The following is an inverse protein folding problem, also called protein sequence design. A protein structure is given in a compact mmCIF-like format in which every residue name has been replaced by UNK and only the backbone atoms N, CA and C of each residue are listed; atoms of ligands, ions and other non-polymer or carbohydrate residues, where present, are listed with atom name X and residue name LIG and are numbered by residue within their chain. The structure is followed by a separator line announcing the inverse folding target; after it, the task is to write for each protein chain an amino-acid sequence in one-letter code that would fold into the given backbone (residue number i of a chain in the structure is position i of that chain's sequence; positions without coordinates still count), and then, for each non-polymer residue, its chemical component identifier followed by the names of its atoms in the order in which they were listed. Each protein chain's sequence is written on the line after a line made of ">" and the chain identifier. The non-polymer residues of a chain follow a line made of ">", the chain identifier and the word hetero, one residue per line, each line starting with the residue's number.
data_IF_167495721547
#
_entry.id   IF_167495721547
#
_cell.length_a   1.000
_cell.length_b   1.000
_cell.length_c   1.000
_cell.angle_alpha   90.00
_cell.angle_beta   90.00
_cell.angle_gamma   90.00
#
_symmetry.space_group_name_H-M   'P 1'
#
loop_
_entity.id
_entity.type
_entity.pdbx_description
1 polymer ?
#
# COMPACT_ATOMS: atom_id res chain seq x y z
N UNK A 1 -8.29 24.82 14.90
CA UNK A 1 -7.01 25.61 14.38
C UNK A 1 -7.65 26.68 13.71
N UNK A 2 -7.10 28.06 13.69
CA UNK A 2 -7.71 29.02 12.77
C UNK A 2 -7.61 28.93 11.40
N UNK A 3 -8.73 28.93 10.43
CA UNK A 3 -8.49 28.89 8.47
C UNK A 3 -7.44 29.41 8.25
N UNK A 4 -6.46 30.27 8.71
CA UNK A 4 -5.28 30.94 8.35
C UNK A 4 -4.16 30.01 8.79
N UNK A 5 -4.06 29.39 9.81
CA UNK A 5 -3.06 28.50 10.23
C UNK A 5 -2.95 26.57 9.18
N UNK A 6 -4.23 26.69 8.61
CA UNK A 6 -4.79 25.48 7.87
C UNK A 6 -3.91 26.03 6.39
N UNK A 7 -4.47 27.25 6.40
CA UNK A 7 -3.90 27.53 5.03
C UNK A 7 -2.62 27.83 4.46
N UNK A 8 -1.54 28.02 6.39
CA UNK A 8 -0.17 28.04 6.05
C UNK A 8 0.79 26.74 5.77
N UNK A 9 -0.17 25.81 6.61
CA UNK A 9 0.31 24.54 6.56
C UNK A 9 0.34 23.84 5.35
N UNK A 10 -1.09 24.44 4.79
CA UNK A 10 -1.31 23.07 2.96
C UNK A 10 -0.21 24.15 2.23
N UNK A 11 -0.09 25.42 2.53
CA UNK A 11 0.43 25.74 1.56
C UNK A 11 2.74 25.52 1.66
N UNK A 12 2.73 24.92 2.63
CA UNK A 12 4.15 24.74 2.74
C UNK A 12 4.44 23.66 2.49
N UNK A 13 3.19 22.49 2.81
CA UNK A 13 3.29 20.97 2.43
C UNK A 13 3.39 21.22 0.71
N UNK A 14 2.91 21.97 -0.33
CA UNK A 14 2.76 21.91 -1.70
C UNK A 14 4.17 22.89 -2.05
N UNK A 15 4.69 23.14 -1.56
CA UNK A 15 5.56 23.93 -2.11
C UNK A 15 7.05 23.94 -2.10
N UNK A 16 7.80 23.99 -2.93
CA UNK A 16 8.94 24.01 -3.20
C UNK A 16 9.17 22.39 -3.83
N UNK A 17 8.16 21.40 -4.00
CA UNK A 17 8.41 20.33 -5.05
C UNK A 17 8.47 20.56 -6.51
N UNK A 18 9.02 19.71 -7.08
CA UNK A 18 9.40 20.00 -8.46
C UNK A 18 8.20 19.43 -9.42
N UNK A 19 7.98 20.16 -10.67
CA UNK A 19 6.67 20.15 -11.45
C UNK A 19 6.82 18.74 -11.85
N UNK A 20 8.17 17.74 -12.10
CA UNK A 20 7.82 16.55 -12.79
C UNK A 20 7.20 15.77 -11.35
N UNK A 21 7.52 15.94 -9.91
CA UNK A 21 6.40 15.44 -9.31
C UNK A 21 5.02 15.68 -9.15
N UNK A 22 4.67 16.78 -9.62
CA UNK A 22 3.19 16.94 -9.87
C UNK A 22 2.68 16.16 -10.80
N UNK A 23 3.30 16.15 -11.95
CA UNK A 23 2.72 14.81 -12.83
C UNK A 23 2.67 13.87 -12.86
N UNK A 24 3.64 13.73 -11.88
CA UNK A 24 3.49 11.58 -11.45
C UNK A 24 2.64 11.43 -10.10
N UNK A 25 2.08 12.30 -9.33
CA UNK A 25 0.87 12.86 -8.42
C UNK A 25 -0.17 12.77 -8.77
N UNK A 26 -0.50 13.65 -9.98
CA UNK A 26 -1.80 13.77 -10.92
C UNK A 26 -1.93 12.44 -11.51
N UNK A 27 -0.95 12.01 -12.06
CA UNK A 27 -0.78 10.70 -12.70
C UNK A 27 -1.73 9.36 -11.88
N UNK A 28 -0.98 9.48 -10.58
CA UNK A 28 -0.88 8.63 -9.17
C UNK A 28 -2.82 8.94 -9.16
N UNK A 29 -3.08 10.32 -8.77
CA UNK A 29 -4.51 10.12 -8.52
C UNK A 29 -5.49 10.12 -9.91
N UNK A 30 -4.79 10.33 -10.91
CA UNK A 30 -6.10 9.99 -12.09
C UNK A 30 -6.01 8.79 -12.27
N UNK A 31 -5.12 7.74 -11.78
CA UNK A 31 -5.46 6.27 -12.18
C UNK A 31 -5.84 5.67 -10.84
N UNK A 32 -5.65 6.42 -9.89
CA UNK A 32 -6.75 6.08 -8.51
C UNK A 32 -8.22 6.40 -8.77
N UNK A 33 -8.14 7.39 -9.50
CA UNK A 33 -10.04 7.46 -9.61
C UNK A 33 -10.65 6.58 -10.28
N UNK A 34 -9.50 5.88 -11.31
CA UNK A 34 -10.24 5.52 -12.12
C UNK A 34 -10.33 3.88 -11.94
N UNK A 35 -9.92 3.85 -10.66
CA UNK A 35 -9.62 2.27 -10.45
C UNK A 35 -11.20 1.52 -9.79
N UNK A 36 -11.15 0.69 -10.76
CA UNK A 36 -12.82 -0.04 -11.07
C UNK A 36 -12.74 -1.74 -10.85
N UNK A 37 -12.09 -2.27 -11.43
CA UNK A 37 -11.59 -3.50 -11.25
C UNK A 37 -11.24 -4.41 -9.70
N UNK A 38 -10.47 -3.82 -9.11
CA UNK A 38 -9.99 -4.06 -7.60
C UNK A 38 -10.96 -4.05 -6.41
N UNK A 39 -11.99 -2.79 -7.09
CA UNK A 39 -12.98 -2.98 -5.62
C UNK A 39 -14.30 -3.36 -6.13
N UNK A 40 -14.84 -3.44 -7.78
CA UNK A 40 -15.88 -4.37 -8.10
C UNK A 40 -16.12 -5.18 -8.84
N UNK A 41 -14.91 -5.65 -8.72
CA UNK A 41 -14.65 -7.40 -9.63
C UNK A 41 -15.75 -8.38 -9.33
N UNK A 42 -15.40 -8.37 -7.64
CA UNK A 42 -16.36 -9.76 -6.80
C UNK A 42 -17.73 -9.36 -7.02
N UNK A 43 -18.26 -8.12 -7.86
CA UNK A 43 -19.68 -7.77 -7.42
C UNK A 43 -20.15 -8.13 -9.33
N UNK A 44 -19.46 -7.31 -9.73
CA UNK A 44 -19.25 -8.15 -11.37
C UNK A 44 -19.01 -9.42 -11.74
N UNK A 45 -18.52 -10.32 -11.02
CA UNK A 45 -18.68 -11.98 -11.60
C UNK A 45 -19.95 -12.64 -10.25
N UNK A 46 -20.54 -11.68 -9.39
CA UNK A 46 -21.20 -12.31 -8.16
C UNK A 46 -23.18 -12.08 -9.21
N UNK A 47 -22.81 -10.43 -9.00
CA UNK A 47 -24.08 -10.16 -9.36
C UNK A 47 -24.40 -10.14 -11.30
N UNK A 48 -23.47 -9.24 -12.00
CA UNK A 48 -23.77 -9.39 -13.26
C UNK A 48 -23.67 -10.68 -13.99
N UNK A 49 -22.61 -11.23 -13.26
CA UNK A 49 -22.41 -12.55 -14.02
C UNK A 49 -23.11 -13.94 -13.46
N UNK A 50 -23.55 -14.12 -12.64
CA UNK A 50 -23.93 -14.92 -11.37
C UNK A 50 -23.10 -16.15 -11.27
N UNK A 51 -21.85 -15.92 -11.06
CA UNK A 51 -20.93 -16.68 -10.73
C UNK A 51 -20.82 -17.02 -9.27
N UNK A 52 -20.57 -17.91 -8.65
CA UNK A 52 -19.88 -18.30 -7.65
C UNK A 52 -19.63 -17.22 -6.41
N UNK A 53 -19.34 -16.77 -5.60
CA UNK A 53 -18.40 -16.39 -4.37
C UNK A 53 -16.89 -17.44 -4.34
N UNK A 54 -17.24 -18.43 -4.71
CA UNK A 54 -15.96 -19.46 -4.74
C UNK A 54 -14.85 -18.91 -6.38
N UNK A 55 -15.61 -18.94 -7.10
CA UNK A 55 -15.27 -18.32 -8.47
C UNK A 55 -14.67 -17.09 -8.12
N UNK A 56 -15.33 -16.25 -7.66
CA UNK A 56 -15.08 -14.46 -7.49
C UNK A 56 -14.02 -14.44 -6.47
N UNK A 57 -13.69 -15.30 -5.53
CA UNK A 57 -12.56 -15.25 -4.64
C UNK A 57 -11.45 -15.80 -5.03
N UNK A 58 -11.71 -17.00 -6.25
CA UNK A 58 -10.09 -17.59 -6.93
C UNK A 58 -9.72 -16.23 -7.89
N UNK A 59 -11.02 -15.41 -8.46
CA UNK A 59 -10.78 -14.84 -9.61
C UNK A 59 -9.75 -13.54 -9.32
N UNK A 60 -10.02 -12.83 -8.01
CA UNK A 60 -9.33 -12.25 -7.18
C UNK A 60 -8.35 -12.74 -6.75
N UNK A 61 -8.10 -13.81 -6.15
CA UNK A 61 -6.81 -14.50 -5.78
C UNK A 61 -5.89 -14.58 -6.86
N UNK A 62 -6.09 -15.04 -7.92
CA UNK A 62 -5.61 -15.16 -9.03
C UNK A 62 -5.14 -13.53 -9.74
N UNK A 63 -5.68 -12.48 -9.37
CA UNK A 63 -5.37 -11.04 -9.56
C UNK A 63 -4.12 -11.20 -8.67
N UNK A 64 -4.62 -10.76 -7.11
CA UNK A 64 -3.03 -11.06 -6.01
C UNK A 64 -2.07 -11.65 -6.41
N UNK A 65 -2.21 -13.10 -7.11
CA UNK A 65 -0.50 -13.57 -7.41
C UNK A 65 -0.29 -12.84 -8.34
N UNK A 66 -1.19 -12.38 -9.28
CA UNK A 66 -0.46 -11.31 -10.48
C UNK A 66 0.46 -10.29 -9.93
N UNK A 67 -0.30 -9.70 -8.97
CA UNK A 67 0.46 -8.71 -8.31
C UNK A 67 1.84 -9.14 -7.86
N UNK A 68 1.65 -10.27 -7.12
CA UNK A 68 2.89 -10.87 -6.50
C UNK A 68 3.97 -11.34 -7.55
N UNK A 69 3.50 -11.82 -8.74
CA UNK A 69 4.81 -12.21 -9.49
C UNK A 69 5.44 -10.77 -10.06
N UNK A 70 4.29 -9.81 -10.27
CA UNK A 70 4.95 -8.59 -10.63
C UNK A 70 5.69 -7.52 -9.61
N UNK A 71 5.61 -8.22 -8.68
CA UNK A 71 6.42 -7.24 -7.45
C UNK A 71 7.89 -7.58 -7.66
N UNK A 72 8.37 -8.59 -7.72
CA UNK A 72 9.18 -9.42 -8.16
C UNK A 72 10.25 -8.93 -9.71
N UNK A 73 9.57 -9.10 -10.57
CA UNK A 73 9.47 -8.86 -11.99
C UNK A 73 10.02 -7.13 -12.40
N UNK A 74 8.86 -6.25 -11.85
CA UNK A 74 8.73 -5.24 -12.03
C UNK A 74 10.10 -4.33 -11.85
N UNK A 75 10.63 -4.66 -10.28
CA UNK A 75 11.77 -3.77 -9.71
C UNK A 75 12.96 -3.59 -10.94
N UNK A 76 12.96 -5.59 -11.50
CA UNK A 76 14.03 -5.73 -12.20
C UNK A 76 13.96 -5.18 -13.51
N UNK A 77 12.31 -5.03 -14.16
CA UNK A 77 12.35 -4.40 -15.34
C UNK A 77 12.64 -2.86 -14.86
N UNK A 78 12.05 -1.83 -13.91
CA UNK A 78 12.47 -0.78 -13.91
C UNK A 78 13.75 -0.63 -13.96
N UNK A 79 14.76 -1.42 -13.33
CA UNK A 79 16.25 -1.47 -12.98
C UNK A 79 17.05 -1.48 -14.33
N UNK A 80 16.48 -2.19 -15.49
CA UNK A 80 17.21 -3.05 -16.49
C UNK A 80 16.45 -1.89 -17.93
N UNK A 81 15.83 -1.63 -17.51
CA UNK A 81 14.54 -0.75 -18.80
C UNK A 81 14.67 0.17 -18.34
N UNK A 82 14.93 1.27 -17.54
CA UNK A 82 14.54 2.31 -17.10
C UNK A 82 13.19 2.18 -16.45
N UNK A 83 12.85 3.77 -15.78
CA UNK A 83 11.49 3.81 -15.13
C UNK A 83 10.42 4.37 -15.82
N UNK A 84 10.97 5.21 -16.57
CA UNK A 84 9.64 5.97 -17.41
C UNK A 84 9.39 4.68 -18.46
N UNK A 85 10.16 3.66 -19.35
CA UNK A 85 9.58 2.57 -19.99
C UNK A 85 8.98 1.84 -19.32
N UNK A 86 9.12 1.32 -18.12
CA UNK A 86 8.18 0.37 -17.01
C UNK A 86 7.06 0.73 -16.89
N UNK A 87 6.83 2.27 -16.92
CA UNK A 87 5.68 2.46 -16.12
C UNK A 87 5.02 2.59 -17.56
N UNK A 88 5.44 2.93 -18.65
CA UNK A 88 4.75 2.97 -19.86
C UNK A 88 3.91 1.44 -20.31
N UNK A 89 4.63 0.61 -20.40
CA UNK A 89 4.99 -0.87 -20.59
C UNK A 89 3.66 -1.21 -19.71
N UNK A 90 4.08 -0.91 -17.66
CA UNK A 90 3.17 -1.82 -17.39
C UNK A 90 1.16 -0.55 -17.30
N UNK A 91 1.58 0.16 -17.47
CA UNK A 91 0.13 1.13 -17.71
C UNK A 91 -0.56 0.80 -18.87
N UNK A 92 0.28 0.68 -19.91
CA UNK A 92 -0.49 0.18 -21.38
C UNK A 92 -0.79 -1.16 -21.37
N UNK A 93 -0.39 -1.88 -20.46
CA UNK A 93 -0.69 -3.64 -20.30
C UNK A 93 -1.58 -3.78 -19.74
N UNK A 94 -1.52 -2.71 -18.25
CA UNK A 94 -3.07 -2.91 -17.75
C UNK A 94 -3.98 -2.35 -18.37
N UNK A 95 -4.21 -1.10 -18.91
CA UNK A 95 -5.13 -0.74 -19.81
C UNK A 95 -6.14 -1.40 -20.76
N UNK A 96 -4.89 -1.61 -21.58
CA UNK A 96 -4.92 -3.39 -22.57
C UNK A 96 -6.01 -4.03 -21.94
N UNK A 97 -5.14 -4.84 -21.10
CA UNK A 97 -5.98 -6.14 -20.13
C UNK A 97 -7.29 -6.10 -19.33
N UNK A 98 -7.17 -4.76 -18.74
CA UNK A 98 -8.59 -4.53 -17.99
C UNK A 98 -9.73 -3.96 -19.20
N UNK A 99 -9.68 -3.53 -20.32
CA UNK A 99 -10.28 -3.41 -21.33
C UNK A 99 -10.70 -4.84 -22.16
N UNK A 100 -9.70 -5.75 -21.82
CA UNK A 100 -9.73 -7.19 -22.57
C UNK A 100 -11.14 -8.31 -21.38
N UNK A 101 -10.63 -7.77 -20.36
CA UNK A 101 -11.33 -7.70 -19.36
C UNK A 101 -12.95 -8.02 -19.61
N UNK A 102 -13.31 -6.48 -19.77
CA UNK A 102 -14.70 -6.32 -19.97
C UNK A 102 -15.82 -7.23 -20.82
N UNK A 103 -14.65 -7.83 -21.98
CA UNK A 103 -15.46 -8.28 -23.47
C UNK A 103 -15.30 -10.46 -23.30
N UNK A 104 -14.97 -10.79 -21.56
CA UNK A 104 -14.37 -12.02 -21.59
C UNK A 104 -15.79 -12.48 -21.07
N UNK A 105 -16.27 -13.34 -21.67
CA UNK A 105 -17.39 -14.14 -21.30
C UNK A 105 -16.96 -15.82 -20.08
N UNK A 106 -15.64 -16.26 -20.95
CA UNK A 106 -15.43 -17.52 -20.70
C UNK A 106 -14.90 -17.23 -19.11
N UNK A 107 -15.25 -18.40 -18.01
CA UNK A 107 -15.00 -18.54 -16.79
C UNK A 107 -13.12 -18.68 -16.94
N UNK A 108 -12.50 -19.23 -17.36
CA UNK A 108 -11.11 -19.80 -17.86
C UNK A 108 -10.23 -18.32 -18.20
N UNK A 109 -10.95 -17.90 -19.41
CA UNK A 109 -10.51 -16.52 -19.99
C UNK A 109 -10.87 -15.14 -18.83
N UNK A 110 -11.63 -15.36 -17.91
CA UNK A 110 -11.53 -14.24 -16.82
C UNK A 110 -10.94 -14.35 -15.78
N UNK A 111 -11.03 -15.46 -15.66
CA UNK A 111 -9.15 -15.76 -14.55
C UNK A 111 -8.39 -15.22 -15.08
N UNK A 112 -7.98 -16.04 -16.18
CA UNK A 112 -6.37 -15.83 -17.17
C UNK A 112 -6.19 -14.36 -17.08
N UNK A 113 -7.24 -13.25 -17.62
CA UNK A 113 -7.25 -11.90 -17.97
C UNK A 113 -7.35 -11.28 -16.25
N UNK A 114 -7.40 -11.89 -15.44
CA UNK A 114 -7.80 -11.21 -13.86
C UNK A 114 -6.16 -11.16 -13.41
N UNK A 115 -5.24 -12.30 -13.62
CA UNK A 115 -4.31 -12.65 -13.39
C UNK A 115 -3.02 -11.29 -13.80
N UNK A 116 -3.28 -11.45 -15.33
CA UNK A 116 -3.06 -10.34 -15.70
C UNK A 116 -3.27 -8.70 -15.67
N UNK A 117 -4.06 -8.46 -15.10
CA UNK A 117 -4.42 -7.26 -15.05
C UNK A 117 -3.75 -6.80 -13.27
N UNK A 118 -3.79 -7.70 -12.69
CA UNK A 118 -3.28 -8.07 -11.32
C UNK A 118 -1.31 -8.01 -11.49
N UNK A 119 -0.95 -8.53 -12.53
CA UNK A 119 0.62 -8.69 -12.97
C UNK A 119 0.94 -7.01 -13.81
N UNK A 120 -0.01 -6.67 -13.96
CA UNK A 120 0.42 -5.23 -15.10
C UNK A 120 0.30 -4.07 -13.96
N UNK A 121 -0.99 -4.32 -13.29
CA UNK A 121 -1.43 -2.69 -12.48
C UNK A 121 -0.20 -2.62 -11.30
N UNK A 122 0.43 -4.06 -10.99
CA UNK A 122 1.29 -3.81 -9.73
C UNK A 122 2.72 -3.58 -10.11
N UNK A 123 3.11 -3.77 -11.72
CA UNK A 123 4.54 -3.69 -12.15
C UNK A 123 4.71 -2.34 -11.83
N UNK A 124 4.08 -1.07 -12.19
CA UNK A 124 3.89 0.19 -11.97
C UNK A 124 4.46 0.81 -10.49
N UNK A 125 4.29 0.01 -9.60
CA UNK A 125 4.50 0.32 -8.10
C UNK A 125 5.66 1.06 -7.98
N UNK A 126 6.55 -0.02 -8.18
CA UNK A 126 7.99 0.44 -7.97
C UNK A 126 8.76 1.47 -8.62
N UNK A 127 8.28 1.28 -9.56
CA UNK A 127 8.65 2.35 -11.04
C UNK A 127 8.58 4.05 -10.63
N UNK A 128 6.88 3.80 -10.03
CA UNK A 128 6.42 5.12 -9.45
C UNK A 128 7.38 5.88 -8.42
N UNK A 129 7.35 4.75 -7.03
CA UNK A 129 8.22 4.96 -5.87
C UNK A 129 9.69 5.66 -6.55
N UNK A 130 10.55 4.61 -7.30
CA UNK A 130 11.93 4.95 -7.28
C UNK A 130 11.53 6.12 -8.08
N UNK A 131 11.18 6.24 -9.04
CA UNK A 131 10.96 7.74 -9.48
C UNK A 131 10.61 9.09 -8.77
N UNK A 132 9.75 8.58 -8.13
CA UNK A 132 9.05 9.88 -6.86
C UNK A 132 11.09 10.18 -6.38
N UNK A 133 11.51 9.06 -5.26
CA UNK A 133 12.22 9.37 -4.95
C UNK A 133 13.94 9.79 -5.06
N UNK A 134 14.02 9.69 -6.47
CA UNK A 134 14.91 10.26 -7.86
C UNK A 134 14.62 11.98 -8.26
N UNK A 135 13.39 12.16 -8.32
CA UNK A 135 12.79 13.57 -8.84
C UNK A 135 12.95 14.34 -7.26
N UNK A 136 12.56 13.94 -5.98
CA UNK A 136 12.37 14.68 -5.02
C UNK A 136 13.73 14.64 -4.10
N UNK A 137 14.43 15.83 -3.65
CA UNK A 137 15.24 16.25 -2.44
C UNK A 137 15.18 15.00 -1.57
N UNK A 138 16.35 14.73 -1.03
CA UNK A 138 16.21 13.54 0.06
C UNK A 138 15.34 14.27 1.44
N UNK A 139 15.67 15.22 1.74
CA UNK A 139 15.04 16.53 2.73
C UNK A 139 13.49 16.02 2.80
N UNK A 140 13.08 16.27 1.17
CA UNK A 140 11.21 16.42 0.97
C UNK A 140 10.70 15.40 0.48
N UNK A 141 11.65 14.19 0.31
CA UNK A 141 10.95 12.36 0.35
C UNK A 141 9.79 12.57 1.09
N UNK A 142 10.21 12.59 2.19
CA UNK A 142 8.84 12.22 3.21
C UNK A 142 7.89 13.26 2.88
N UNK A 143 7.65 13.93 2.62
CA UNK A 143 6.52 14.82 2.37
C UNK A 143 5.66 14.68 1.15
N UNK A 144 6.90 14.00 -0.14
CA UNK A 144 6.28 13.35 -1.48
C UNK A 144 5.72 12.29 -1.51
N UNK A 145 6.02 11.52 -0.38
CA UNK A 145 5.51 10.17 -0.42
C UNK A 145 4.27 10.09 0.77
N UNK A 146 4.23 11.06 1.72
CA UNK A 146 2.72 11.37 2.35
C UNK A 146 2.30 12.05 1.78
N UNK A 147 2.40 13.04 0.22
CA UNK A 147 1.02 13.78 -0.55
C UNK A 147 0.77 12.67 -1.50
N UNK A 148 1.24 11.85 -1.79
CA UNK A 148 1.23 10.59 -2.68
C UNK A 148 0.65 9.91 -2.07
N UNK A 149 0.43 9.15 -0.70
CA UNK A 149 -0.26 8.13 -0.05
C UNK A 149 -1.73 9.15 0.14
N UNK A 150 -1.55 10.51 -0.20
CA UNK A 150 -3.34 11.65 0.27
C UNK A 150 -3.84 10.95 -0.77
N UNK A 151 -3.33 11.18 -2.63
CA UNK A 151 -3.49 11.27 -3.57
C UNK A 151 -4.31 9.48 -3.67
N UNK A 152 -3.48 8.28 -3.48
CA UNK A 152 -4.07 7.21 -2.90
C UNK A 152 -5.61 7.25 -2.26
N UNK A 153 -5.26 7.40 -1.42
CA UNK A 153 -6.56 7.36 -0.46
C UNK A 153 -7.78 8.40 -1.05
N UNK A 154 -7.74 9.66 -1.28
CA UNK A 154 -8.39 10.64 -1.82
C UNK A 154 -9.20 9.42 -3.31
N UNK A 155 -8.22 9.46 -4.27
CA UNK A 155 -8.73 8.43 -5.37
C UNK A 155 -9.14 7.22 -5.11
N UNK A 156 -9.30 6.50 -4.24
CA UNK A 156 -9.82 5.63 -3.41
C UNK A 156 -10.95 5.88 -2.89
N UNK A 157 -11.49 6.99 -2.36
CA UNK A 157 -12.66 6.89 -1.54
C UNK A 157 -13.62 7.72 -2.79
N UNK A 158 -12.95 8.60 -3.57
CA UNK A 158 -14.00 9.04 -4.75
C UNK A 158 -14.13 8.10 -5.61
N UNK A 159 -13.04 7.30 -5.81
CA UNK A 159 -13.77 6.14 -7.68
C UNK A 159 -14.65 5.57 -6.80
N UNK A 160 -14.55 4.56 -4.81
CA UNK A 160 -15.50 3.64 -4.55
C UNK A 160 -16.85 4.27 -4.63
N UNK A 161 -17.02 5.45 -4.45
CA UNK A 161 -18.65 5.92 -5.26
C UNK A 161 -18.53 5.98 -6.59
N UNK A 162 -17.85 6.71 -7.13
CA UNK A 162 -18.15 6.81 -8.27
C UNK A 162 -18.51 5.62 -9.42
N UNK A 163 -17.61 4.53 -9.29
CA UNK A 163 -17.59 2.84 -9.46
C UNK A 163 -18.79 2.52 -9.36
N UNK A 164 -19.41 2.86 -7.99
CA UNK A 164 -20.71 2.07 -7.29
C UNK A 164 -21.93 2.69 -8.20
N UNK A 165 -21.92 3.45 -8.75
CA UNK A 165 -23.25 4.05 -9.73
C UNK A 165 -22.69 3.58 -11.01
N UNK A 166 -21.57 3.79 -11.39
CA UNK A 166 -21.69 3.63 -12.85
C UNK A 166 -21.62 2.14 -12.64
N UNK A 167 -21.63 0.86 -12.29
CA UNK A 167 -21.54 -0.54 -11.81
C UNK A 167 -23.31 -0.78 -11.93
N UNK A 168 -23.97 0.60 -11.47
CA UNK A 168 -25.29 -0.14 -11.47
C UNK A 168 -26.28 0.30 -12.77
N UNK A 169 -25.10 1.29 -14.10
CA UNK A 169 -25.68 0.93 -15.28
C UNK A 169 -25.23 0.28 -16.37
N UNK A 170 -23.62 0.00 -15.98
CA UNK A 170 -23.05 -1.01 -16.69
C UNK A 170 -21.59 -1.29 -16.13
N UNK A 171 -21.55 -2.46 -15.58
CA UNK A 171 -19.58 -2.74 -15.65
C UNK A 171 -18.85 -2.80 -16.48
N UNK A 172 -19.24 -3.13 -17.64
CA UNK A 172 -18.59 -2.57 -18.98
C UNK A 172 -17.88 -1.19 -19.28
N UNK A 173 -18.34 0.06 -19.13
CA UNK A 173 -18.36 1.15 -18.94
C UNK A 173 -17.16 1.47 -17.76
N UNK A 174 -17.72 0.78 -16.51
CA UNK A 174 -16.53 0.85 -15.48
C UNK A 174 -15.19 0.20 -15.83
N UNK A 175 -15.06 -0.67 -16.42
CA UNK A 175 -13.55 -1.53 -16.83
C UNK A 175 -13.39 -0.07 -18.39
N UNK A 176 -13.73 -0.01 -19.25
CA UNK A 176 -13.51 0.86 -20.22
C UNK A 176 -13.25 2.28 -19.79
N UNK A 177 -13.79 2.75 -18.91
CA UNK A 177 -13.05 4.13 -18.00
C UNK A 177 -11.72 4.13 -17.37
N UNK A 178 -11.72 2.66 -16.74
CA UNK A 178 -10.71 2.40 -16.02
C UNK A 178 -8.88 2.24 -17.00
N UNK A 179 -9.61 1.73 -18.00
CA UNK A 179 -8.36 1.65 -19.21
C UNK A 179 -7.93 2.55 -20.30
N UNK A 180 -8.98 3.44 -20.21
CA UNK A 180 -9.39 4.92 -20.65
C UNK A 180 -8.52 5.75 -19.83
N UNK A 181 -8.22 6.12 -18.80
CA UNK A 181 -7.91 6.52 -17.52
C UNK A 181 -6.33 6.12 -17.41
N UNK A 182 -6.83 4.67 -17.50
CA UNK A 182 -4.64 4.37 -17.42
C UNK A 182 -3.99 4.63 -18.57
N UNK A 183 -4.46 4.90 -19.24
CA UNK A 183 -4.29 4.35 -20.82
C UNK A 183 -3.69 6.44 -20.84
N UNK A 184 -4.73 7.47 -20.48
CA UNK A 184 -4.03 8.79 -20.27
C UNK A 184 -3.29 9.18 -19.71
N UNK A 185 -3.22 8.27 -18.29
CA UNK A 185 -2.06 8.28 -17.36
C UNK A 185 -0.65 8.13 -17.57
N UNK A 186 -0.40 7.03 -18.89
CA UNK A 186 0.75 6.65 -19.47
C UNK A 186 1.32 7.37 -20.27
N UNK A 187 0.16 8.29 -21.03
CA UNK A 187 1.01 9.38 -21.96
C UNK A 187 1.14 10.20 -21.50
N UNK A 188 0.32 11.09 -20.18
CA UNK A 188 1.15 11.90 -19.90
C UNK A 188 2.52 11.91 -19.04
N UNK A 189 2.68 10.52 -18.38
CA UNK A 189 3.66 10.38 -17.82
C UNK A 189 4.99 10.43 -19.23
N UNK A 190 4.76 9.72 -19.89
CA UNK A 190 6.24 9.35 -21.19
C UNK A 190 5.94 10.79 -21.93
N UNK A 191 5.00 11.86 -21.68
CA UNK A 191 4.91 13.54 -22.51
C UNK A 191 6.09 14.20 -21.22
N UNK A 192 5.56 14.42 -19.81
CA UNK A 192 5.89 15.11 -19.37
C UNK A 192 6.86 14.64 -18.27
N UNK A 193 7.01 13.63 -17.63
CA UNK A 193 8.17 13.27 -16.76
C UNK A 193 9.57 12.26 -17.55
N UNK A 194 10.64 13.10 -17.35
CA UNK A 194 11.91 12.61 -18.12
C UNK A 194 12.50 11.18 -17.02
N UNK A 195 13.09 10.37 -17.73
CA UNK A 195 13.47 9.75 -17.65
C UNK A 195 14.82 9.57 -16.47
N UNK A 196 14.39 9.03 -15.19
CA UNK A 196 15.48 9.14 -14.18
C UNK A 196 15.75 7.64 -13.84
N UNK A 197 17.25 7.30 -14.72
CA UNK A 197 18.15 6.41 -13.97
C UNK A 197 18.93 6.48 -13.59
N UNK A 198 18.86 6.61 -11.96
CA UNK A 198 20.11 6.29 -11.44
C UNK A 198 21.46 6.22 -11.86
N UNK A 199 22.60 6.33 -11.92
CA UNK A 199 24.13 6.09 -11.88
C UNK A 199 24.18 4.59 -10.84
N UNK A 200 24.88 3.88 -11.59
CA UNK A 200 25.46 2.54 -10.84
C UNK A 200 26.17 3.38 -9.90
N UNK A 201 25.45 2.53 -8.60
CA UNK A 201 25.38 2.97 -7.07
C UNK A 201 26.50 1.46 -6.87
N UNK A 202 27.86 2.04 -6.62
CA UNK A 202 28.37 0.49 -6.25
C UNK A 202 27.83 -0.43 -4.89
N UNK A 203 27.93 -1.27 -5.06
CA UNK A 203 27.46 -2.16 -3.96
C UNK A 203 28.17 -2.01 -2.81
N UNK A 204 27.13 -1.30 -2.06
CA UNK A 204 27.91 -1.71 -0.64
C UNK A 204 28.12 -2.83 -0.12
N UNK A 205 29.15 -2.93 -0.39
CA UNK A 205 30.03 -4.72 0.40
C UNK A 205 29.84 -4.24 1.76
N UNK A 206 28.33 -5.04 2.39
CA UNK A 206 28.13 -5.61 3.91
C UNK A 206 27.92 -6.67 3.57
N UNK A 207 28.12 -7.59 4.98
CA UNK A 207 28.15 -8.61 4.97
C UNK A 207 26.49 -8.98 4.63
N UNK A 208 26.05 -9.27 3.99
CA UNK A 208 24.43 -9.46 2.92
C UNK A 208 23.55 -10.07 4.21
N UNK A 209 22.66 -10.57 5.43
CA UNK A 209 22.43 -11.15 6.16
C UNK A 209 21.49 -12.12 5.13
N UNK A 210 21.66 -13.52 5.24
CA UNK A 210 20.85 -14.17 4.25
C UNK A 210 19.31 -14.37 4.37
N UNK A 211 18.48 -14.88 3.62
CA UNK A 211 17.04 -14.84 4.23
C UNK A 211 17.06 -16.47 5.12
N UNK A 212 17.66 -16.81 4.86
CA UNK A 212 17.62 -17.78 5.76
C UNK A 212 18.01 -17.59 7.48
N UNK A 213 18.13 -16.54 7.77
CA UNK A 213 19.09 -15.90 8.83
C UNK A 213 17.51 -15.17 9.64
N UNK A 214 16.64 -14.61 8.39
CA UNK A 214 15.60 -14.04 8.94
C UNK A 214 14.39 -14.95 9.27
N UNK A 215 14.27 -15.70 8.40
CA UNK A 215 13.19 -17.38 8.70
C UNK A 215 14.20 -18.20 9.72
N UNK A 216 14.63 -17.72 10.42
CA UNK A 216 15.23 -18.42 11.73
C UNK A 216 15.28 -17.63 12.59
N UNK A 217 14.72 -16.36 12.54
CA UNK A 217 14.81 -15.29 13.60
C UNK A 217 13.08 -15.59 14.00
N UNK A 218 12.72 -16.41 15.03
CA UNK A 218 11.67 -17.17 15.66
C UNK A 218 10.36 -16.04 16.15
N UNK A 219 11.15 -15.08 16.61
CA UNK A 219 10.53 -13.32 16.97
C UNK A 219 9.81 -12.79 16.14
N UNK A 220 10.66 -12.34 15.39
CA UNK A 220 10.11 -11.82 14.16
C UNK A 220 9.91 -12.26 13.37
N UNK A 221 9.59 -14.03 12.65
CA UNK A 221 8.85 -15.10 12.08
C UNK A 221 7.22 -14.68 12.77
N UNK A 222 6.91 -14.92 13.96
CA UNK A 222 5.67 -14.22 14.94
C UNK A 222 5.52 -13.58 14.84
N UNK A 223 5.54 -12.00 14.47
CA UNK A 223 5.29 -10.96 14.30
C UNK A 223 5.00 -11.01 12.56
N UNK A 224 5.33 -11.73 11.69
CA UNK A 224 4.81 -11.88 10.62
C UNK A 224 3.16 -12.38 10.50
N UNK A 225 3.66 -13.51 11.24
CA UNK A 225 2.22 -14.52 11.61
C UNK A 225 1.28 -13.73 12.17
N UNK A 226 1.46 -13.12 12.94
CA UNK A 226 0.48 -12.36 13.26
C UNK A 226 0.03 -11.47 12.67
N UNK A 227 0.73 -10.22 11.77
CA UNK A 227 0.33 -9.34 10.62
C UNK A 227 -0.21 -10.44 9.48
N UNK A 228 0.03 -11.43 9.26
CA UNK A 228 -0.56 -12.43 8.37
C UNK A 228 -2.40 -12.64 8.35
N UNK A 229 -2.16 -12.99 10.14
CA UNK A 229 -3.51 -13.42 10.23
C UNK A 229 -4.47 -11.73 10.65
N UNK A 230 -3.88 -10.45 10.71
CA UNK A 230 -4.18 -9.59 10.56
C UNK A 230 -4.93 -8.92 9.13
N UNK A 231 -3.68 -9.22 8.80
CA UNK A 231 -4.11 -8.68 6.96
C UNK A 231 -4.61 -9.76 5.83
N UNK A 232 -5.17 -10.99 6.82
CA UNK A 232 -6.45 -11.68 6.58
C UNK A 232 -7.88 -11.59 6.38
N UNK A 233 -7.95 -10.78 7.67
CA UNK A 233 -9.33 -9.92 8.41
C UNK A 233 -8.91 -8.68 7.31
N UNK A 234 -8.15 -7.43 7.01
CA UNK A 234 -8.60 -6.74 6.07
C UNK A 234 -8.69 -6.53 4.78
N UNK A 235 -8.08 -7.72 3.91
CA UNK A 235 -8.44 -8.28 2.67
C UNK A 235 -9.90 -9.32 2.83
N UNK A 236 -10.69 -9.06 3.93
CA UNK A 236 -11.89 -9.13 3.39
C UNK A 236 -12.81 -7.91 3.21
N UNK A 237 -12.48 -6.34 3.44
CA UNK A 237 -13.51 -5.42 2.45
C UNK A 237 -12.76 -5.48 1.08
N UNK A 238 -12.31 -6.79 0.04
CA UNK A 238 -12.41 -6.68 -1.47
C UNK A 238 -12.96 -7.61 -1.94
N UNK A 239 -13.09 -9.04 -1.35
CA UNK A 239 -13.93 -10.13 -1.82
C UNK A 239 -15.74 -10.25 -0.73
N UNK A 240 -14.73 -10.29 0.63
CA UNK A 240 -15.85 -10.75 1.60
C UNK A 240 -17.28 -9.78 1.73
N UNK A 241 -16.83 -8.34 1.87
CA UNK A 241 -18.07 -7.15 2.12
C UNK A 241 -18.90 -7.40 0.84
N UNK A 242 -18.18 -7.11 -0.38
CA UNK A 242 -18.72 -6.94 -1.17
C UNK A 242 -20.07 -7.74 -1.61
N UNK A 243 -19.08 -9.24 -1.08
CA UNK A 243 -20.13 -10.66 -1.70
C UNK A 243 -21.62 -10.21 -0.88
N UNK A 244 -21.07 -10.17 0.22
CA UNK A 244 -22.09 -10.13 1.30
C UNK A 244 -23.32 -9.49 0.91
N UNK A 245 -22.94 -8.01 0.79
CA UNK A 245 -23.62 -6.74 0.34
C UNK A 245 -24.65 -7.35 -0.70
N UNK A 246 -23.58 -7.93 -1.60
CA UNK A 246 -24.89 -8.12 -2.87
C UNK A 246 -25.70 -9.28 -2.85
N UNK A 247 -25.45 -10.14 -1.65
CA UNK A 247 -26.48 -11.33 -1.49
C UNK A 247 -27.48 -10.95 -0.37
N UNK A 248 -27.39 -9.42 0.23
CA UNK A 248 -28.36 -8.98 1.03
C UNK A 248 -28.65 -8.28 0.07
N UNK A 249 -28.43 -8.46 -1.21
CA UNK A 249 -29.50 -7.29 -1.78
C UNK A 249 -29.46 -5.62 -1.87
N UNK A 250 -28.05 -5.54 -1.17
CA UNK A 250 -27.63 -4.03 -1.39
C UNK A 250 -26.85 -4.10 -2.52
N UNK A 251 -27.32 -2.79 -3.43
CA UNK A 251 -27.22 -2.10 -4.80
C UNK A 251 -25.10 -2.17 -4.74
N UNK A 252 -24.41 -2.04 -5.96
CA UNK A 252 -23.49 -1.66 -6.07
C UNK A 252 -22.75 -0.31 -5.49
N UNK A 253 -23.67 1.06 -5.64
CA UNK A 253 -23.69 2.14 -4.99
C UNK A 253 -23.86 1.67 -3.67
N UNK A 254 -24.18 1.13 -3.08
CA UNK A 254 -24.65 1.30 -1.61
C UNK A 254 -23.28 0.19 -1.16
N UNK A 255 -22.63 -0.22 -1.65
CA UNK A 255 -21.09 -0.87 -1.73
C UNK A 255 -20.34 -0.01 -1.71
N UNK A 256 -20.34 0.76 -2.51
CA UNK A 256 -19.79 1.93 -3.42
C UNK A 256 -19.57 2.97 -2.09
N UNK A 257 -20.91 3.42 -1.77
CA UNK A 257 -21.24 4.43 -0.64
C UNK A 257 -20.55 3.89 0.82
N UNK A 258 -20.24 2.77 0.83
CA UNK A 258 -19.87 2.06 2.47
C UNK A 258 -18.35 2.40 2.10
N UNK A 259 -17.84 1.66 1.68
CA UNK A 259 -15.87 1.28 1.21
C UNK A 259 -15.67 2.77 0.89
N UNK A 260 -16.12 3.85 0.15
CA UNK A 260 -16.04 5.34 -0.11
C UNK A 260 -15.37 6.13 1.85
N UNK A 261 -16.34 5.15 2.83
CA UNK A 261 -15.76 6.31 4.37
C UNK A 261 -14.40 5.62 4.59
N UNK A 262 -13.91 4.22 4.26
CA UNK A 262 -12.66 4.04 4.81
C UNK A 262 -11.48 5.22 4.09
N UNK A 263 -11.66 5.33 3.04
CA UNK A 263 -11.28 6.00 1.76
C UNK A 263 -11.16 7.64 2.47
N UNK A 264 -12.36 8.39 2.74
CA UNK A 264 -12.32 9.07 4.04
C UNK A 264 -11.98 9.49 5.01
N UNK A 265 -11.96 8.61 6.05
CA UNK A 265 -11.53 8.26 7.05
C UNK A 265 -10.26 8.77 7.25
N UNK A 266 -9.50 7.86 6.19
CA UNK A 266 -8.18 7.73 6.14
C UNK A 266 -7.60 8.73 5.70
N UNK A 267 -7.82 9.80 4.86
CA UNK A 267 -7.48 11.03 4.82
C UNK A 267 -7.87 12.03 5.43
N UNK A 268 -8.71 12.07 6.56
CA UNK A 268 -9.44 13.26 7.18
C UNK A 268 -8.57 12.56 8.62
N UNK A 269 -8.59 11.11 8.87
CA UNK A 269 -7.51 11.19 10.57
C UNK A 269 -6.44 10.51 10.49
N UNK A 270 -5.88 10.12 9.43
CA UNK A 270 -4.25 9.33 9.64
C UNK A 270 -3.61 10.40 10.20
N UNK A 271 -3.44 11.18 10.09
CA UNK A 271 -2.50 12.29 10.62
C UNK A 271 -2.88 12.62 12.04
N UNK A 272 -4.08 13.35 12.25
CA UNK A 272 -4.26 13.20 13.63
C UNK A 272 -4.24 12.38 14.73
N UNK A 273 -4.56 10.72 14.06
CA UNK A 273 -4.37 9.68 14.76
C UNK A 273 -3.01 8.85 14.92
N UNK A 274 -2.34 9.09 14.31
CA UNK A 274 -0.82 8.90 14.35
C UNK A 274 0.02 9.99 15.14
N UNK A 275 -0.16 11.37 15.08
CA UNK A 275 0.33 11.93 16.02
C UNK A 275 -0.47 11.53 17.36
N UNK A 276 -1.52 11.15 17.81
CA UNK A 276 -2.08 10.73 19.14
C UNK A 276 -1.36 9.08 19.47
N UNK A 277 -1.12 8.59 18.67
CA UNK A 277 -0.52 7.02 19.13
C UNK A 277 1.05 7.31 18.73
N UNK A 278 1.46 8.18 18.83
CA UNK A 278 3.04 8.38 18.49
C UNK A 278 4.18 8.30 19.49
N UNK A 279 3.38 8.71 20.90
CA UNK A 279 3.65 8.05 22.06
C UNK A 279 3.32 7.06 22.78
N UNK A 280 2.48 6.09 22.31
CA UNK A 280 1.77 5.45 23.19
C UNK A 280 2.44 4.05 23.04
N UNK A 281 2.28 2.97 23.67
CA UNK A 281 2.76 1.62 23.92
C UNK A 281 2.30 0.93 22.58
N UNK A 282 3.60 0.35 21.82
CA UNK A 282 2.97 -0.37 20.48
C UNK A 282 2.20 -1.24 20.36
N UNK A 283 2.39 -2.20 21.55
CA UNK A 283 1.57 -3.46 22.66
C UNK A 283 0.43 -2.97 22.97
N UNK A 284 -0.22 -2.25 22.71
CA UNK A 284 -1.26 -2.07 23.24
C UNK A 284 -2.01 -1.23 22.20
N UNK A 285 -1.67 -0.81 21.26
CA UNK A 285 -2.34 -0.32 20.10
C UNK A 285 -2.09 -1.35 18.86
N UNK A 286 -1.26 -2.87 19.00
CA UNK A 286 -1.24 -3.37 18.18
C UNK A 286 -2.64 -4.67 18.47
N UNK A 287 -2.66 -4.85 20.03
CA UNK A 287 -3.65 -5.78 20.31
C UNK A 287 -4.98 -5.05 19.76
N UNK A 288 -5.08 -3.76 20.42
CA UNK A 288 -6.78 -2.81 20.35
C UNK A 288 -7.01 -2.71 18.48
N UNK A 289 -5.73 -2.79 18.08
CA UNK A 289 -6.00 -2.52 16.67
C UNK A 289 -6.60 -4.14 15.70
N UNK A 290 -6.26 -4.87 16.33
CA UNK A 290 -6.09 -6.47 16.33
C UNK A 290 -7.95 -6.35 16.62
N UNK A 291 -8.07 -6.28 17.65
CA UNK A 291 -9.47 -6.46 18.43
C UNK A 291 -10.60 -5.47 17.62
N UNK A 292 -10.21 -4.79 17.62
CA UNK A 292 -11.11 -3.69 16.16
C UNK A 292 -11.32 -4.17 15.04
N UNK A 293 -9.67 -4.28 14.50
CA UNK A 293 -10.77 -5.20 12.87
C UNK A 293 -11.07 -6.38 12.79
N UNK A 294 -11.33 -7.38 13.53
CA UNK A 294 -11.63 -8.23 13.93
C UNK A 294 -13.50 -8.19 14.35
N UNK A 295 -13.38 -7.53 15.40
CA UNK A 295 -15.26 -7.32 15.41
C UNK A 295 -15.58 -6.09 14.91
N UNK A 296 -14.81 -5.27 14.06
CA UNK A 296 -15.28 -4.29 12.83
C UNK A 296 -16.16 -5.52 11.88
N UNK A 297 -15.33 -5.88 11.21
CA UNK A 297 -15.75 -6.99 10.53
C UNK A 297 -16.31 -7.95 11.17
N UNK A 298 -16.44 -8.48 12.11
CA UNK A 298 -17.61 -9.54 13.44
C UNK A 298 -19.03 -8.62 12.97
N UNK A 299 -18.92 -7.34 13.34
CA UNK A 299 -20.26 -6.75 13.86
C UNK A 299 -21.15 -6.80 11.99
N UNK A 300 -20.47 -6.89 11.37
CA UNK A 300 -21.01 -6.98 10.06
C UNK A 300 -22.11 -7.77 9.67
N UNK A 301 -21.72 -8.95 10.72
CA UNK A 301 -22.95 -10.09 10.64
C UNK A 301 -23.99 -9.27 11.00
N UNK A 302 -24.52 -8.41 11.77
CA UNK A 302 -25.66 -7.97 12.15
C UNK A 302 -26.11 -6.72 11.07
N UNK A 303 -25.38 -6.39 10.49
CA UNK A 303 -25.58 -5.32 9.11
C UNK A 303 -26.82 -5.26 8.73
N UNK A 304 -28.04 -4.66 9.06
CA UNK A 304 -29.02 -4.68 8.04
C UNK A 304 -29.29 -3.39 6.89
N UNK A 305 -28.84 -2.79 7.42
CA UNK A 305 -28.85 -1.35 6.79
C UNK A 305 -27.34 -0.73 6.33
N UNK A 306 -27.29 -0.18 4.95
CA UNK A 306 -26.13 0.71 4.51
C UNK A 306 -25.41 1.57 5.40
N UNK A 307 -26.27 1.98 6.20
CA UNK A 307 -25.56 2.84 7.88
C UNK A 307 -25.71 2.19 8.52
N UNK A 308 -25.78 0.98 8.57
CA UNK A 308 -24.93 -0.28 10.09
C UNK A 308 -23.33 -0.88 8.93
N UNK A 309 -23.26 -0.91 7.61
CA UNK A 309 -22.68 -1.10 7.49
C UNK A 309 -21.24 -0.35 6.91
N UNK A 310 -21.69 1.06 6.82
CA UNK A 310 -20.99 2.37 6.50
C UNK A 310 -20.46 1.94 8.60
N UNK A 311 -20.94 1.96 9.44
CA UNK A 311 -20.68 2.03 10.47
C UNK A 311 -19.56 0.90 11.14
N UNK A 312 -19.59 -0.09 10.48
CA UNK A 312 -18.27 -1.46 10.74
C UNK A 312 -17.42 -1.12 9.84
N UNK A 313 -17.49 -0.74 8.60
CA UNK A 313 -16.04 0.08 7.91
C UNK A 313 -15.53 1.28 8.64
N UNK A 314 -16.13 2.10 9.78
CA UNK A 314 -15.60 2.99 9.97
C UNK A 314 -14.83 2.17 11.52
N UNK A 315 -15.09 1.07 12.05
CA UNK A 315 -14.63 0.36 13.07
C UNK A 315 -13.38 0.02 12.29
N UNK A 316 -13.53 -1.07 11.42
CA UNK A 316 -12.13 -1.31 10.64
C UNK A 316 -11.44 -0.61 10.25
N UNK A 317 -11.48 0.67 10.18
CA UNK A 317 -10.85 1.76 9.62
C UNK A 317 -10.38 2.30 10.53
N UNK A 318 -10.84 2.37 12.04
CA UNK A 318 -10.30 2.99 12.93
C UNK A 318 -8.61 2.06 13.12
N UNK A 319 -8.97 0.87 13.08
CA UNK A 319 -8.15 0.15 13.51
C UNK A 319 -7.04 -0.31 12.33
N UNK A 320 -7.50 0.00 11.20
CA UNK A 320 -6.19 0.25 9.92
C UNK A 320 -5.46 1.26 10.09
N UNK A 321 -5.82 2.35 10.51
CA UNK A 321 -5.51 3.59 10.83
C UNK A 321 -4.38 3.40 11.85
N UNK A 322 -4.64 2.84 12.65
CA UNK A 322 -3.82 2.52 14.23
C UNK A 322 -2.63 1.69 13.79
N UNK A 323 -3.04 0.70 13.13
CA UNK A 323 -2.54 -0.74 12.62
C UNK A 323 -1.31 -0.63 11.93
N UNK A 324 -1.43 0.28 10.63
CA UNK A 324 -0.51 0.36 9.77
C UNK A 324 0.84 0.76 9.93
N UNK A 325 1.15 1.95 10.80
CA UNK A 325 1.83 2.51 11.56
C UNK A 325 2.61 1.51 12.27
N UNK A 326 2.34 1.22 13.65
CA UNK A 326 2.50 0.40 14.70
C UNK A 326 3.39 -0.62 13.90
N UNK A 327 2.57 -1.59 12.95
CA UNK A 327 3.71 -2.38 12.86
C UNK A 327 4.83 -2.12 11.77
N UNK A 328 4.39 -1.58 11.26
CA UNK A 328 5.85 -0.58 10.25
C UNK A 328 6.80 -0.32 11.10
N UNK A 329 6.91 0.63 12.02
CA UNK A 329 7.56 0.74 13.09
C UNK A 329 8.22 -0.44 13.96
N UNK A 330 7.54 -1.61 14.16
CA UNK A 330 7.43 -2.48 14.67
C UNK A 330 8.27 -3.37 14.11
N UNK A 331 8.44 -3.67 12.60
CA UNK A 331 9.37 -4.24 11.68
C UNK A 331 10.30 -3.09 11.55
N UNK A 332 10.72 -2.52 11.39
CA UNK A 332 11.81 -1.93 11.86
C UNK A 332 12.40 -1.50 12.53
N UNK A 333 11.86 -1.89 13.97
CA UNK A 333 12.84 -1.88 15.00
C UNK A 333 13.70 -3.31 15.61
N UNK A 334 12.51 -4.38 14.46
CA UNK A 334 13.46 -5.46 14.87
C UNK A 334 14.45 -6.09 13.74
N UNK A 335 14.22 -4.91 13.10
CA UNK A 335 15.09 -5.27 11.74
C UNK A 335 16.67 -4.60 11.83
N UNK A 336 17.52 -5.54 11.26
CA UNK A 336 19.05 -5.25 11.69
C UNK A 336 19.31 -4.30 10.53
N UNK A 337 20.08 -3.19 10.58
CA UNK A 337 20.16 -1.91 9.60
C UNK A 337 20.75 -2.96 8.67
N UNK A 338 21.76 -3.53 8.17
CA UNK A 338 22.13 -4.67 7.57
C UNK A 338 21.08 -5.37 6.21
N UNK A 339 20.31 -5.57 7.34
CA UNK A 339 19.15 -6.59 6.55
C UNK A 339 18.05 -6.33 6.32
N UNK A 340 17.89 -4.74 6.82
CA UNK A 340 16.26 -4.03 6.69
C UNK A 340 15.32 -4.48 5.39
N UNK A 341 16.33 -4.50 4.25
CA UNK A 341 15.07 -5.06 2.94
C UNK A 341 14.70 -6.21 3.14
N UNK A 342 15.71 -7.54 3.74
CA UNK A 342 15.01 -8.79 3.51
C UNK A 342 13.75 -8.89 4.40
N UNK A 343 13.91 -8.07 6.12
CA UNK A 343 12.85 -8.74 6.99
C UNK A 343 11.77 -7.22 6.24
N UNK A 344 11.94 -6.38 5.82
CA UNK A 344 10.55 -5.85 5.24
C UNK A 344 10.08 -6.70 3.90
N UNK A 345 10.97 -7.02 2.79
CA UNK A 345 10.83 -8.59 2.23
C UNK A 345 9.33 -9.60 2.78
N UNK A 346 9.81 -9.89 3.97
CA UNK A 346 9.49 -10.91 4.38
C UNK A 346 8.26 -10.69 5.15
N UNK A 347 8.02 -9.10 5.36
CA UNK A 347 6.94 -9.02 6.13
C UNK A 347 6.09 -8.24 4.82
N UNK A 348 6.13 -7.71 3.51
CA UNK A 348 5.34 -7.48 2.95
C UNK A 348 4.94 -9.12 2.18
N UNK A 349 5.68 -9.94 2.17
CA UNK A 349 5.26 -11.14 1.28
C UNK A 349 4.14 -11.73 2.25
N UNK A 350 4.00 -11.84 3.78
CA UNK A 350 2.68 -11.86 4.60
C UNK A 350 1.59 -11.20 4.16
N UNK A 351 1.52 -10.01 3.82
CA UNK A 351 0.25 -9.56 3.09
C UNK A 351 -0.13 -9.52 1.93
N UNK A 352 1.05 -10.54 0.74
CA UNK A 352 0.75 -10.81 -0.87
C UNK A 352 -0.07 -12.03 -0.29
N UNK A 353 0.21 -12.58 0.44
CA UNK A 353 0.37 -13.72 0.99
C UNK A 353 -1.47 -14.25 1.30
N UNK A 354 -1.69 -13.11 2.40
CA UNK A 354 -3.24 -12.54 2.50
C UNK A 354 -4.35 -12.49 1.69
N UNK A 355 -3.51 -11.44 0.95
CA UNK A 355 -4.08 -11.21 -0.86
C UNK A 355 -4.75 -12.20 -1.22
N UNK A 356 -3.38 -13.17 -1.74
CA UNK A 356 -4.19 -14.47 -2.29
C UNK A 356 -5.15 -15.53 -1.18
N UNK A 357 -4.89 -15.65 -0.16
CA UNK A 357 -5.43 -16.83 0.70
C UNK A 357 -7.01 -15.83 1.02
N UNK A 358 -7.15 -15.16 1.36
CA UNK A 358 -8.26 -14.09 2.02
C UNK A 358 -9.53 -14.14 1.11
N UNK A 359 -9.34 -14.11 -0.22
CA UNK A 359 -10.54 -13.89 -1.30
C UNK A 359 -11.15 -15.50 -1.33
N UNK A 360 -10.03 -16.62 -1.72
CA UNK A 360 -10.72 -18.09 -1.90
C UNK A 360 -11.43 -18.02 -0.10
N UNK A 361 -10.64 -18.26 0.93
CA UNK A 361 -11.33 -18.20 1.89
C UNK A 361 -12.65 -17.86 1.97
N UNK A 362 -12.92 -16.29 2.08
CA UNK A 362 -14.02 -15.86 1.27
C UNK A 362 -15.08 -16.48 0.96
N UNK A 363 -14.40 -16.70 -0.71
CA UNK A 363 -15.78 -17.22 -0.82
C UNK A 363 -15.89 -18.66 -0.96
N UNK A 364 -15.06 -19.82 -0.30
CA UNK A 364 -15.59 -20.94 -0.24
C UNK A 364 -16.40 -20.83 1.43
N UNK A 365 -16.27 -20.30 2.02
CA UNK A 365 -17.09 -20.28 3.31
C UNK A 365 -18.09 -19.24 3.37
N UNK A 366 -18.35 -18.44 2.18
CA UNK A 366 -19.52 -17.75 2.17
C UNK A 366 -20.59 -18.74 0.78
N UNK A 367 -19.79 -19.58 0.44
CA UNK A 367 -21.05 -20.09 -0.22
C UNK A 367 -21.07 -21.58 0.78
N UNK A 368 -20.36 -22.02 1.57
CA UNK A 368 -20.80 -23.26 2.71
C UNK A 368 -21.59 -23.33 3.16
N UNK A 369 -21.18 -21.74 3.55
CA UNK A 369 -21.41 -21.88 5.35
C UNK A 369 -22.34 -19.88 5.79
N UNK A 370 -22.25 -19.61 4.48
CA UNK A 370 -22.81 -18.26 4.50
C UNK A 370 -21.98 -16.98 5.26
N UNK A 371 -22.33 -16.04 4.72
CA UNK A 371 -21.65 -14.39 5.02
C UNK A 371 -21.29 -14.46 6.65
N UNK A 372 -22.35 -14.54 7.62
CA UNK A 372 -22.76 -14.81 8.82
C UNK A 372 -20.87 -15.65 9.58
N UNK A 373 -20.77 -16.69 9.24
CA UNK A 373 -19.34 -17.42 9.40
C UNK A 373 -18.26 -17.08 9.10
N UNK A 374 -18.15 -16.18 7.77
CA UNK A 374 -17.07 -15.39 7.91
C UNK A 374 -16.55 -13.84 8.74
N UNK A 375 -17.71 -13.54 8.99
CA UNK A 375 -17.50 -12.51 9.87
C UNK A 375 -17.24 -12.88 11.61
N UNK A 376 -18.04 -13.92 12.00
CA UNK A 376 -17.62 -14.82 12.81
C UNK A 376 -15.84 -15.05 13.09
N UNK A 377 -15.29 -15.55 11.79
CA UNK A 377 -13.99 -16.08 11.80
C UNK A 377 -12.84 -14.56 11.59
N UNK A 378 -14.00 -13.42 11.57
CA UNK A 378 -13.09 -12.27 11.55
C UNK A 378 -12.80 -11.51 12.95
N UNK A 379 -13.65 -12.06 13.56
CA UNK A 379 -13.87 -11.54 15.21
C UNK A 379 -12.76 -12.63 15.88
N UNK A 380 -13.57 -14.12 15.19
CA UNK A 380 -11.62 -15.11 16.33
C UNK A 380 -10.37 -14.68 15.67
N UNK A 381 -10.31 -14.66 14.43
CA UNK A 381 -8.60 -14.49 13.98
C UNK A 381 -8.20 -13.23 14.76
N UNK A 382 -9.43 -11.89 14.28
CA UNK A 382 -8.49 -10.63 15.37
C UNK A 382 -8.01 -10.64 16.75
N UNK A 383 -9.14 -11.78 17.24
CA UNK A 383 -8.69 -12.20 18.79
C UNK A 383 -7.58 -12.45 18.92
N UNK A 384 -7.36 -13.82 18.47
CA UNK A 384 -6.00 -14.67 18.39
C UNK A 384 -4.92 -13.64 17.98
N UNK A 385 -4.91 -13.02 17.16
CA UNK A 385 -3.71 -12.06 16.83
C UNK A 385 -3.94 -10.75 18.03
N UNK A 386 -4.62 -10.24 18.65
CA UNK A 386 -4.19 -9.28 19.54
C UNK A 386 -3.99 -10.62 20.68
N UNK A 387 -4.18 -11.55 21.28
CA UNK A 387 -3.86 -12.21 22.32
C UNK A 387 -2.34 -12.41 21.78
N UNK A 388 -2.31 -12.63 20.58
CA UNK A 388 -0.81 -13.09 19.86
C UNK A 388 0.37 -12.30 20.68
N UNK A 389 -0.23 -11.13 20.02
CA UNK A 389 0.80 -9.76 20.19
C UNK A 389 0.83 -9.19 21.92
N UNK A 390 0.04 -9.65 22.32
CA UNK A 390 -0.17 -9.23 23.51
C UNK A 390 1.16 -10.22 24.73
N UNK A 391 0.94 -11.65 24.32
CA UNK A 391 1.65 -12.58 24.72
C UNK A 391 3.41 -12.30 24.15
N UNK A 392 3.72 -11.83 23.27
CA UNK A 392 4.83 -11.44 22.51
C UNK A 392 5.37 -10.71 22.49
N UNK A 393 4.60 -9.04 22.64
CA UNK A 393 5.27 -8.20 23.13
C UNK A 393 5.87 -7.78 24.71
N UNK A 394 5.15 -9.16 25.18
CA UNK A 394 5.87 -9.40 27.02
C UNK A 394 7.32 -9.69 26.76
N UNK A 395 7.23 -11.02 26.05
CA UNK A 395 8.59 -11.38 25.67
C UNK A 395 9.91 -10.15 25.32
N UNK A 396 9.60 -8.70 24.76
CA UNK A 396 10.10 -8.07 23.94
C UNK A 396 11.18 -7.49 24.49
N UNK A 397 11.75 -6.68 24.99
CA UNK A 397 12.58 -6.12 25.86
C UNK A 397 12.23 -4.68 25.64
N UNK A 398 11.69 -3.70 27.07
CA UNK A 398 11.16 -2.43 26.55
C UNK A 398 12.17 -1.41 26.02
N UNK A 399 11.42 -0.78 25.47
CA UNK A 399 11.91 0.41 24.63
C UNK A 399 13.25 0.77 25.71
N UNK A 400 14.27 0.80 24.92
CA UNK A 400 15.15 1.99 25.90
C UNK A 400 14.97 3.41 25.51
N UNK A 401 14.40 4.86 26.17
CA UNK A 401 14.04 5.87 25.75
C UNK A 401 15.66 5.86 24.49
N UNK A 402 15.44 6.47 23.24
CA UNK A 402 16.93 7.03 22.58
C UNK A 402 16.71 8.04 23.46
N UNK A 403 17.80 8.28 24.19
CA UNK A 403 18.83 8.83 25.23
C UNK A 403 19.18 10.48 23.74
N UNK A 404 18.94 11.38 23.70
CA UNK A 404 19.28 12.85 22.96
C UNK A 404 20.78 12.41 22.53
N UNK A 405 20.29 12.24 21.20
CA UNK A 405 21.03 11.95 20.56
C UNK A 405 22.40 13.43 20.97
N UNK A 406 24.00 12.57 21.10
CA UNK A 406 24.88 13.30 21.23
C UNK A 406 25.07 14.75 20.20
N UNK A 407 24.89 15.44 20.66
CA UNK A 407 25.15 16.30 19.44
C UNK A 407 26.15 15.90 18.44
N UNK A 408 26.75 16.06 17.08
CA UNK A 408 27.25 15.76 16.41
C UNK A 408 28.93 16.51 17.06
N UNK A 409 29.76 15.27 16.94
CA UNK A 409 31.45 16.07 17.84
C UNK A 409 31.49 17.86 16.64
N UNK A 410 31.73 18.81 16.97
CA UNK A 410 32.10 19.82 16.71
C UNK A 410 33.23 19.96 15.35
N UNK A 411 33.00 19.99 14.39
CA UNK A 411 34.10 19.84 13.74
C UNK A 411 35.26 20.59 14.19
N UNK A 412 36.69 19.94 14.56
CA UNK A 412 37.42 20.69 15.24
C UNK A 412 38.30 21.78 14.84
N UNK A 413 39.12 22.74 14.76
CA UNK A 413 39.05 23.76 14.07
C UNK A 413 40.67 23.23 13.39
N UNK A 414 40.28 23.69 11.84
CA UNK A 414 41.42 23.53 10.90
C UNK A 414 42.43 23.86 11.46
N UNK A 415 43.59 22.87 10.65
CA UNK A 415 44.89 22.98 11.48
C UNK A 415 45.02 24.21 10.88
N UNK A 416 46.38 24.98 11.95
CA UNK A 416 47.04 26.55 11.07
C UNK A 416 47.86 26.27 10.36
N UNK A 417 47.38 27.15 9.18
CA UNK A 417 48.09 27.04 8.30
C UNK A 417 49.20 27.86 8.89
N UNK A 418 50.69 26.57 9.02
CA UNK A 418 51.77 27.29 9.10
C UNK A 418 52.79 27.45 8.33
N UNK A 419 52.65 28.51 7.65
CA UNK A 419 53.49 29.55 6.57
C UNK A 419 54.74 29.68 6.96
N UNK A 420 54.75 28.67 6.23
CA UNK A 420 57.03 29.10 6.28
C UNK A 420 57.04 29.52 5.19
N UNK A 421 57.54 30.96 5.59
CA UNK A 421 58.14 31.33 4.56
C UNK A 421 60.34 31.34 4.43
N UNK A 422 60.44 30.60 3.80
CA UNK A 422 61.78 31.01 3.54
C UNK A 422 62.16 31.18 2.05
N UNK A 423 62.47 32.32 1.27
CA UNK A 423 63.25 32.32 0.47
C UNK A 423 64.65 32.05 0.25
N UNK A 424 65.07 31.35 -0.83
CA UNK A 424 66.28 31.40 -1.22
C UNK A 424 66.40 31.53 -2.76
N UNK A 425 66.91 32.70 -3.24
CA UNK A 425 66.84 32.49 -4.96
C UNK A 425 68.15 31.46 -4.91
N UNK A 426 68.24 31.33 -6.19
CA UNK A 426 69.25 30.47 -7.21
C UNK A 426 68.96 30.77 -8.83
N UNK A 427 69.81 31.85 -9.06
CA UNK A 427 70.41 32.12 -10.89
C UNK A 427 70.28 31.36 -11.90
N UNK A 428 69.50 31.51 -12.59
CA UNK A 428 69.12 30.96 -13.97
C UNK A 428 70.81 31.05 -14.93
N UNK A 429 71.22 30.14 -15.46
CA UNK A 429 72.30 30.57 -16.65
C UNK A 429 71.82 29.76 -17.83
N UNK A 430 71.64 30.21 -18.92
CA UNK A 430 71.42 30.39 -20.16
C UNK A 430 72.91 29.05 -20.95
N UNK A 431 72.13 28.14 -21.72
CA UNK A 431 73.00 27.88 -23.23
C UNK A 431 71.98 26.64 -23.36
#
# INVERSE_FOLDING_TARGET
>A
MSPVRVRRAVRESVSGLPREFWWLWTSTLVNRLGAFVATFMALYLTLDRGYSASYAGLVASLHGLGGVVSSLGGGVMADRLGRRPTLLIAQTATAASVALLGFMTHPAAIAGVAFLVGMASNASRPAVQAMMADIVRPEDRVRAFSLNYWAINLGFAVSSMAAGFIAEFSYLAGFLIEAGMTLACAVVVFAKVPESRPAPTARQEGAEIGLGTVLRDGRYMAVVGLSFLVALVFQQGSVGLPVAMGRAGFSPADYGLAIAVNGILIVALQIPVTRFIEHRDPRTLLVVSSLLAGYGFGLTAFAGSVGVFMLTVCVWTLAEIVNAPTQTGLVVRLSPVHGRGRYQGVYTLSWSLAALVAPLMAGAVIDRFGAGWLWGMCAVVGTGAGLGYGLLMRRLPAEQPVGPTAPAPRPGPAPADTGSGAGTGAEVPAA
#
